data_IF_797053037349
#
_entry.id   IF_797053037349
#
_cell.length_a   1.000
_cell.length_b   1.000
_cell.length_c   1.000
_cell.angle_alpha   90.00
_cell.angle_beta   90.00
_cell.angle_gamma   90.00
#
_symmetry.space_group_name_H-M   'P 1'
#
loop_
_entity.id
_entity.type
_entity.pdbx_description
1 polymer ?
#
# COMPACT_ATOMS: atom_id res chain seq x y z
N UNK A 1 27.41 -8.64 -3.02
CA UNK A 1 26.50 -9.65 -3.61
C UNK A 1 25.48 -9.20 -4.77
N UNK A 2 25.10 -8.96 -5.61
CA UNK A 2 23.76 -8.65 -5.76
C UNK A 2 22.64 -9.29 -5.20
N UNK A 3 21.45 -8.73 -5.50
CA UNK A 3 20.08 -9.75 -4.55
C UNK A 3 19.36 -9.34 -5.99
N UNK A 4 18.90 -10.39 -6.91
CA UNK A 4 18.17 -10.41 -7.93
C UNK A 4 16.83 -11.40 -6.95
N UNK A 5 16.95 -12.26 -6.60
CA UNK A 5 15.61 -13.18 -6.56
C UNK A 5 15.90 -13.74 -4.74
N UNK A 6 14.40 -14.33 -4.33
CA UNK A 6 14.52 -15.00 -3.32
C UNK A 6 15.06 -15.50 -2.53
N UNK A 7 16.78 -16.36 -3.49
CA UNK A 7 17.22 -17.11 -3.13
C UNK A 7 18.37 -16.48 -2.61
N UNK A 8 18.65 -15.15 -3.14
CA UNK A 8 19.92 -14.61 -2.92
C UNK A 8 19.78 -13.92 -1.45
N UNK A 9 18.74 -13.41 -1.51
CA UNK A 9 18.05 -13.21 0.29
C UNK A 9 18.35 -14.38 1.19
N UNK A 10 18.02 -15.35 1.04
CA UNK A 10 18.24 -16.21 1.90
C UNK A 10 19.93 -16.96 1.72
N UNK A 11 20.59 -16.90 1.23
CA UNK A 11 22.03 -16.75 1.26
C UNK A 11 23.08 -15.43 1.64
N UNK A 12 22.19 -14.65 1.22
CA UNK A 12 23.30 -13.29 1.79
C UNK A 12 22.54 -12.38 3.75
N UNK A 13 21.61 -13.31 3.41
CA UNK A 13 20.25 -12.93 4.66
C UNK A 13 19.91 -14.07 5.28
N UNK A 14 20.43 -14.76 6.00
CA UNK A 14 19.86 -16.40 6.26
C UNK A 14 18.44 -15.90 7.20
N UNK A 15 18.34 -15.29 8.12
CA UNK A 15 17.43 -15.24 9.08
C UNK A 15 16.58 -13.99 9.21
N UNK A 16 16.98 -13.11 7.55
CA UNK A 16 15.76 -12.06 7.82
C UNK A 16 14.39 -12.21 7.72
N UNK A 17 14.12 -13.63 6.58
CA UNK A 17 12.98 -14.39 5.94
C UNK A 17 12.21 -14.85 7.33
N UNK A 18 12.98 -15.18 8.03
CA UNK A 18 12.33 -15.90 9.52
C UNK A 18 12.19 -15.09 10.41
N UNK A 19 12.70 -13.94 10.81
CA UNK A 19 12.62 -12.53 11.24
C UNK A 19 11.21 -12.13 11.18
N UNK A 20 11.16 -11.97 9.66
CA UNK A 20 10.13 -10.75 9.13
C UNK A 20 8.74 -12.08 8.87
N UNK A 21 8.68 -13.30 8.96
CA UNK A 21 7.61 -14.37 8.86
C UNK A 21 7.06 -14.07 10.81
N UNK A 22 7.97 -14.07 11.76
CA UNK A 22 7.64 -14.44 13.08
C UNK A 22 7.62 -12.84 13.43
N UNK A 23 8.14 -11.61 13.20
CA UNK A 23 6.91 -10.61 13.52
C UNK A 23 5.61 -10.12 12.66
N UNK A 24 5.14 -10.09 11.45
CA UNK A 24 3.83 -10.77 10.94
C UNK A 24 3.12 -11.25 11.37
N UNK A 25 3.40 -12.28 12.10
CA UNK A 25 3.00 -13.89 12.84
C UNK A 25 2.10 -13.19 14.41
N UNK A 26 2.92 -12.35 15.03
CA UNK A 26 2.88 -12.30 16.48
C UNK A 26 2.46 -10.57 16.75
N UNK A 27 2.97 -9.38 15.70
CA UNK A 27 2.98 -8.40 15.82
C UNK A 27 1.16 -7.53 16.57
N UNK A 28 0.22 -8.07 16.36
CA UNK A 28 -1.13 -7.90 16.75
C UNK A 28 -1.41 -8.61 18.07
N UNK A 29 -0.60 -9.45 18.89
CA UNK A 29 -0.83 -10.39 20.00
C UNK A 29 -0.81 -9.76 20.85
N UNK A 30 0.01 -8.50 21.06
CA UNK A 30 0.25 -7.47 22.25
C UNK A 30 -1.34 -6.93 22.51
N UNK A 31 -1.81 -6.42 21.05
CA UNK A 31 -3.60 -6.12 21.02
C UNK A 31 -4.49 -7.22 21.51
N UNK A 32 -4.39 -8.04 21.93
CA UNK A 32 -5.37 -9.30 22.66
C UNK A 32 -5.94 -9.77 21.35
N UNK A 33 -5.32 -9.62 19.66
CA UNK A 33 -6.02 -10.16 18.43
C UNK A 33 -5.10 -11.81 18.27
N UNK A 34 -5.79 -12.41 17.33
CA UNK A 34 -5.14 -13.80 17.17
C UNK A 34 -3.88 -13.51 16.40
N UNK A 35 -2.53 -14.37 16.37
CA UNK A 35 -1.72 -14.43 15.65
C UNK A 35 -2.04 -14.62 13.70
N UNK A 36 -1.58 -13.65 12.61
CA UNK A 36 -1.75 -13.81 11.79
C UNK A 36 -1.15 -15.32 10.87
N UNK A 37 -2.41 -15.45 10.18
CA UNK A 37 -1.95 -16.64 9.10
C UNK A 37 -1.50 -16.22 7.64
N UNK A 38 -0.59 -17.03 7.16
CA UNK A 38 -0.02 -16.67 5.62
C UNK A 38 -0.86 -17.74 4.62
N UNK A 39 -0.84 -17.12 3.65
CA UNK A 39 -0.83 -17.82 2.38
C UNK A 39 0.04 -18.76 2.08
N UNK A 40 0.24 -19.79 1.18
CA UNK A 40 1.36 -20.96 1.01
C UNK A 40 2.21 -21.22 1.72
N UNK A 41 1.13 -21.51 3.30
CA UNK A 41 2.00 -21.91 4.44
C UNK A 41 3.17 -21.12 4.78
N UNK A 42 3.31 -19.53 4.92
CA UNK A 42 4.27 -18.97 4.85
C UNK A 42 5.58 -19.20 3.78
N UNK A 43 5.28 -19.64 2.95
CA UNK A 43 6.37 -19.17 1.78
C UNK A 43 6.52 -18.37 1.73
N UNK A 44 7.81 -17.59 1.09
CA UNK A 44 8.10 -16.55 0.32
C UNK A 44 8.39 -17.52 -1.25
N UNK A 45 7.70 -16.27 -2.43
CA UNK A 45 7.42 -16.55 -3.64
C UNK A 45 8.62 -15.27 -3.82
N UNK A 46 9.10 -16.11 -5.30
CA UNK A 46 10.33 -15.30 -6.26
C UNK A 46 9.70 -14.01 -6.36
N UNK A 47 10.62 -13.70 -7.27
CA UNK A 47 10.54 -12.04 -8.09
C UNK A 47 9.04 -12.13 -8.93
N UNK A 48 9.53 -12.97 -9.51
CA UNK A 48 8.23 -13.08 -10.76
C UNK A 48 6.69 -12.97 -10.28
N UNK A 49 6.37 -14.07 -9.44
CA UNK A 49 5.68 -14.11 -9.03
C UNK A 49 4.83 -13.11 -8.08
N UNK A 50 5.99 -12.25 -7.55
CA UNK A 50 5.90 -10.69 -6.58
C UNK A 50 5.31 -9.86 -7.85
N UNK A 51 5.90 -9.62 -8.65
CA UNK A 51 5.54 -9.08 -10.05
C UNK A 51 4.62 -9.11 -10.39
N UNK A 52 3.91 -10.46 -10.57
CA UNK A 52 2.77 -10.59 -11.33
C UNK A 52 1.31 -9.85 -10.59
N UNK A 53 1.43 -9.95 -9.46
CA UNK A 53 0.07 -9.54 -7.71
C UNK A 53 0.57 -8.65 -8.14
N UNK A 54 1.97 -7.48 -7.90
CA UNK A 54 1.87 -5.87 -8.14
C UNK A 54 1.49 -5.59 -9.30
N UNK A 55 1.83 -6.21 -10.47
CA UNK A 55 0.75 -5.56 -11.71
C UNK A 55 -1.15 -6.13 -11.99
N UNK A 56 -1.39 -6.96 -11.37
CA UNK A 56 -2.84 -7.26 -10.85
C UNK A 56 -3.11 -6.32 -9.86
N UNK A 57 -2.40 -5.68 -9.05
CA UNK A 57 -2.44 -4.44 -8.01
C UNK A 57 -3.02 -3.73 -8.46
N UNK A 58 -1.70 -3.11 -8.93
CA UNK A 58 -2.19 -1.57 -10.26
C UNK A 58 -2.97 -1.86 -11.12
N UNK A 59 -3.60 -2.89 -12.18
CA UNK A 59 -4.80 -3.06 -12.63
C UNK A 59 -6.31 -2.40 -11.85
N UNK A 60 -6.26 -3.26 -10.78
CA UNK A 60 -7.16 -3.17 -9.78
C UNK A 60 -7.20 -1.65 -9.01
N UNK A 61 -6.20 -0.92 -8.88
CA UNK A 61 -5.88 0.74 -9.12
C UNK A 61 -6.41 1.91 -9.76
N UNK A 62 -6.36 0.86 -11.38
CA UNK A 62 -6.30 1.92 -12.28
C UNK A 62 -7.53 1.79 -12.38
N UNK A 63 -8.82 0.53 -11.98
CA UNK A 63 -10.20 0.68 -12.31
C UNK A 63 -10.41 1.79 -11.34
N UNK A 64 -10.39 1.81 -10.02
CA UNK A 64 -10.71 2.26 -9.47
C UNK A 64 -10.18 4.19 -9.23
N UNK A 65 -8.81 4.81 -9.78
CA UNK A 65 -9.13 5.72 -10.06
C UNK A 65 -9.87 6.09 -11.14
N UNK A 66 -10.35 5.50 -12.44
CA UNK A 66 -11.16 5.82 -13.27
C UNK A 66 -12.68 5.56 -12.53
N UNK A 67 -12.62 4.96 -12.07
CA UNK A 67 -14.19 4.93 -11.80
C UNK A 67 -15.26 5.35 -10.72
N UNK A 68 -14.00 5.40 -9.99
CA UNK A 68 -14.14 5.49 -8.23
C UNK A 68 -14.78 4.65 -7.37
N UNK A 69 -14.43 4.65 -5.79
CA UNK A 69 -15.14 3.77 -5.29
C UNK A 69 -15.87 4.52 -3.74
N UNK A 70 -17.06 4.33 -3.63
CA UNK A 70 -17.08 4.48 -1.98
C UNK A 70 -17.10 4.17 -1.46
N UNK A 71 -16.48 5.54 -0.43
CA UNK A 71 -15.22 5.86 1.12
C UNK A 71 -13.99 5.40 0.42
N UNK A 72 -13.65 5.39 -0.58
CA UNK A 72 -12.14 6.12 -1.07
C UNK A 72 -12.09 7.03 -1.85
N UNK A 73 -11.52 8.13 -1.29
CA UNK A 73 -10.93 9.56 -2.06
C UNK A 73 -10.15 9.43 -2.83
N UNK A 74 -10.77 9.47 -4.78
CA UNK A 74 -9.47 9.37 -5.58
C UNK A 74 -9.30 10.70 -6.44
N UNK A 75 -9.33 11.75 -5.53
CA UNK A 75 -8.94 12.97 -5.47
C UNK A 75 -7.12 13.05 -6.12
N UNK A 76 -6.58 14.10 -6.96
CA UNK A 76 -5.21 13.70 -7.30
C UNK A 76 -4.96 14.78 -8.16
N UNK A 77 -3.42 15.26 -8.37
CA UNK A 77 -3.51 16.08 -9.11
C UNK A 77 -2.41 15.88 -10.17
N UNK A 78 -2.18 14.86 -10.53
CA UNK A 78 -1.19 14.58 -11.45
C UNK A 78 -1.61 13.41 -12.64
N UNK A 79 -2.86 12.70 -12.27
CA UNK A 79 -3.58 12.18 -13.31
C UNK A 79 -4.85 12.98 -13.78
N UNK A 80 -4.16 13.59 -14.85
CA UNK A 80 -5.33 14.19 -15.91
C UNK A 80 -6.18 13.39 -16.15
N UNK A 81 -6.38 11.82 -16.37
CA UNK A 81 -7.08 11.34 -17.17
C UNK A 81 -8.04 10.37 -16.07
N UNK A 82 -8.23 10.78 -15.12
CA UNK A 82 -8.92 10.13 -13.54
C UNK A 82 -10.04 10.95 -13.29
N UNK A 83 -10.78 10.46 -12.82
CA UNK A 83 -12.21 10.77 -12.98
C UNK A 83 -12.45 11.97 -11.80
N UNK A 84 -11.19 11.96 -10.64
CA UNK A 84 -11.69 12.86 -9.33
C UNK A 84 -10.21 13.90 -9.64
N UNK A 85 -9.81 13.97 -10.62
CA UNK A 85 -8.51 14.88 -11.41
C UNK A 85 -8.62 16.37 -10.60
N UNK A 86 -8.09 16.88 -9.72
CA UNK A 86 -8.13 18.60 -9.21
C UNK A 86 -6.85 19.26 -9.39
N UNK A 87 -6.56 20.08 -10.53
CA UNK A 87 -6.07 20.55 -11.19
C UNK A 87 -5.21 21.85 -9.66
N UNK A 88 -6.50 22.43 -9.23
CA UNK A 88 -6.37 23.59 -8.45
C UNK A 88 -6.46 22.49 -6.74
N UNK A 89 -5.42 23.29 -5.42
CA UNK A 89 -5.76 23.35 -4.22
C UNK A 89 -7.01 24.05 -3.51
N UNK A 90 -8.44 23.15 -4.04
CA UNK A 90 -9.74 23.73 -3.41
C UNK A 90 -9.70 23.76 -1.98
N UNK A 91 -9.56 24.55 -0.81
CA UNK A 91 -9.74 24.48 0.60
C UNK A 91 -11.66 24.43 0.58
N UNK A 92 -12.26 23.28 0.67
CA UNK A 92 -13.70 23.06 1.43
C UNK A 92 -13.63 23.91 2.54
N UNK A 93 -13.98 24.53 2.90
CA UNK A 93 -14.36 25.14 4.35
C UNK A 93 -13.45 26.07 5.69
N UNK A 94 -12.69 27.02 4.35
CA UNK A 94 -12.30 28.28 4.76
C UNK A 94 -13.66 28.78 5.34
N UNK A 95 -13.98 29.29 6.96
CA UNK A 95 -15.29 30.32 6.82
C UNK A 95 -14.31 31.54 6.80
N UNK A 96 -14.36 32.44 5.94
CA UNK A 96 -13.97 33.90 5.94
C UNK A 96 -13.95 34.67 7.71
N UNK A 97 -12.70 34.57 7.63
CA UNK A 97 -12.13 35.48 8.67
C UNK A 97 -13.49 36.88 8.62
N UNK A 98 -14.32 36.28 9.90
CA UNK A 98 -14.77 37.75 10.15
C UNK A 98 -14.30 38.90 10.14
N UNK A 99 -14.45 39.98 8.81
CA UNK A 99 -14.19 41.41 8.64
C UNK A 99 -14.40 42.29 9.82
N UNK A 100 -13.32 42.24 10.96
CA UNK A 100 -13.60 43.50 11.58
C UNK A 100 -12.76 43.35 13.06
N UNK A 101 -11.12 44.07 12.79
CA UNK A 101 -10.39 44.62 13.90
C UNK A 101 -10.29 45.48 13.10
N UNK A 102 -9.97 46.83 14.37
CA UNK A 102 -10.01 48.00 14.14
C UNK A 102 -9.05 48.78 13.41
#
# INVERSE_FOLDING_TARGET
GEINDIGDVRKMHPDILANALQWFRDYKVPDGKPRNTFAFNGEFKNAEFAEQIIQKGHEQWEQLIKDGHEGISCSNRTLANSRDYAPAFEVSGIKEADAALP
#
